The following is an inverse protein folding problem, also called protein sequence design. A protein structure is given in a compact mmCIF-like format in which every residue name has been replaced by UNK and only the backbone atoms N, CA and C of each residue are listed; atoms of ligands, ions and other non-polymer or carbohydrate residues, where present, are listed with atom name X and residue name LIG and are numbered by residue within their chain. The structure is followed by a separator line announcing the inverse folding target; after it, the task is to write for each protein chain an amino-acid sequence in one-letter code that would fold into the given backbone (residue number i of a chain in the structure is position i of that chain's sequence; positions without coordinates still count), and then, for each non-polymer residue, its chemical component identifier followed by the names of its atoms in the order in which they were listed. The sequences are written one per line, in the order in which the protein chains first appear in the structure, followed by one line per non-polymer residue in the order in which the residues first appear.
data_IF_064609295478
#
_entry.id   IF_064609295478
#
_cell.length_a   1.000
_cell.length_b   1.000
_cell.length_c   1.000
_cell.angle_alpha   90.00
_cell.angle_beta   90.00
_cell.angle_gamma   90.00
#
_symmetry.space_group_name_H-M   'P 1'
#
loop_
_entity.id
_entity.type
_entity.pdbx_description
1 polymer ?
#
# COMPACT_ATOMS: atom_id res chain seq x y z
N UNK A 1 -42.28 3.71 13.25
CA UNK A 1 -41.30 5.15 12.59
C UNK A 1 -40.29 5.48 13.95
N UNK A 2 -40.37 5.44 15.17
CA UNK A 2 -39.86 6.05 16.08
C UNK A 2 -38.23 5.13 16.44
N UNK A 3 -38.55 3.48 16.54
CA UNK A 3 -37.81 2.92 16.62
C UNK A 3 -36.47 3.11 15.63
N UNK A 4 -36.41 3.09 14.32
CA UNK A 4 -35.82 3.22 13.06
C UNK A 4 -34.76 4.82 13.34
N UNK A 5 -35.39 5.63 14.14
CA UNK A 5 -34.73 6.77 14.55
C UNK A 5 -33.75 6.65 15.28
N UNK A 6 -33.80 6.50 16.43
CA UNK A 6 -33.45 5.42 17.29
C UNK A 6 -31.94 4.99 17.20
N UNK A 7 -31.75 3.75 16.41
CA UNK A 7 -30.64 3.09 15.65
C UNK A 7 -30.09 3.52 14.89
N UNK A 8 -30.59 4.71 14.24
CA UNK A 8 -29.76 5.67 12.75
C UNK A 8 -29.02 6.63 14.24
N UNK A 9 -29.44 7.21 15.62
CA UNK A 9 -28.56 8.33 16.36
C UNK A 9 -27.58 7.62 17.12
N UNK A 10 -27.95 6.19 16.93
CA UNK A 10 -26.83 5.20 17.82
C UNK A 10 -25.97 4.59 16.57
N UNK A 11 -25.77 4.45 15.32
CA UNK A 11 -25.00 4.67 14.44
C UNK A 11 -24.09 5.79 14.59
N UNK A 12 -24.57 6.44 14.07
CA UNK A 12 -23.69 7.92 14.20
C UNK A 12 -23.11 8.24 15.24
N UNK A 13 -23.75 7.90 16.29
CA UNK A 13 -22.41 8.23 17.08
C UNK A 13 -21.63 7.37 17.58
N UNK A 14 -21.78 6.14 17.02
CA UNK A 14 -20.60 5.27 17.26
C UNK A 14 -19.48 5.38 15.79
N UNK A 15 -20.11 6.13 14.60
CA UNK A 15 -19.10 6.87 13.81
C UNK A 15 -18.53 8.01 14.16
N UNK A 16 -19.02 8.50 14.80
CA UNK A 16 -17.90 9.61 15.21
C UNK A 16 -17.13 9.57 16.52
N UNK A 17 -17.17 8.54 17.45
CA UNK A 17 -16.17 8.44 18.10
C UNK A 17 -15.07 7.06 17.48
N UNK A 18 -15.44 6.79 16.34
CA UNK A 18 -14.37 5.87 15.66
C UNK A 18 -13.07 6.80 14.82
N UNK A 19 -13.42 8.21 14.49
CA UNK A 19 -13.18 9.18 13.82
C UNK A 19 -11.99 9.86 14.78
N UNK A 20 -11.61 9.56 16.35
CA UNK A 20 -10.50 10.53 17.38
C UNK A 20 -9.70 9.47 17.38
N UNK A 21 -9.15 8.36 16.94
CA UNK A 21 -8.01 7.50 17.28
C UNK A 21 -7.17 7.50 16.09
N UNK A 22 -7.41 8.21 15.59
CA UNK A 22 -5.82 8.52 14.85
C UNK A 22 -4.35 9.15 15.04
N UNK A 23 -3.35 8.80 15.14
CA UNK A 23 -1.61 9.60 15.95
C UNK A 23 -1.87 11.03 15.67
N UNK A 24 -1.62 11.93 16.34
CA UNK A 24 -0.93 13.53 16.35
C UNK A 24 0.19 13.34 15.73
N UNK A 25 0.67 13.22 14.49
CA UNK A 25 1.80 13.71 13.64
C UNK A 25 1.83 15.12 13.94
N UNK A 26 3.01 15.66 14.85
CA UNK A 26 3.08 17.02 15.45
C UNK A 26 4.53 17.22 14.28
N UNK A 27 3.39 18.44 13.25
CA UNK A 27 4.30 19.24 12.71
C UNK A 27 3.98 20.24 12.93
N UNK A 28 5.38 21.47 13.66
CA UNK A 28 5.43 22.57 13.78
C UNK A 28 6.52 22.92 13.60
N UNK A 29 7.06 23.53 12.75
CA UNK A 29 7.59 24.99 12.40
C UNK A 29 9.26 24.71 12.49
N UNK A 30 10.01 24.70 11.52
CA UNK A 30 11.33 25.05 11.46
C UNK A 30 11.26 27.21 12.40
N UNK A 31 11.86 26.92 13.42
CA UNK A 31 13.11 28.14 14.06
C UNK A 31 13.98 27.37 14.78
N UNK A 32 15.05 27.45 14.87
CA UNK A 32 16.13 26.86 15.86
C UNK A 32 16.95 25.62 15.30
N UNK A 33 17.61 25.63 13.83
CA UNK A 33 18.75 24.94 14.07
C UNK A 33 20.31 25.58 13.45
N UNK A 34 20.50 26.32 14.11
CA UNK A 34 21.78 26.85 13.73
C UNK A 34 22.71 27.24 15.41
N UNK A 35 22.98 25.78 15.85
CA UNK A 35 23.78 25.88 16.60
C UNK A 35 23.65 24.45 17.78
N UNK A 36 24.58 23.11 17.02
CA UNK A 36 24.54 22.16 17.36
C UNK A 36 25.08 21.00 16.60
N UNK A 37 26.05 21.73 15.68
CA UNK A 37 26.37 20.71 14.64
C UNK A 37 28.10 20.48 14.85
N UNK A 38 28.66 20.69 16.36
CA UNK A 38 30.02 20.88 16.10
C UNK A 38 30.23 20.20 17.10
N UNK A 39 29.78 19.17 18.07
CA UNK A 39 29.85 18.34 19.06
C UNK A 39 29.95 16.65 18.60
N UNK A 40 28.62 16.69 17.84
CA UNK A 40 29.10 15.30 16.99
C UNK A 40 29.92 14.33 16.52
N UNK A 41 30.41 15.75 15.33
CA UNK A 41 31.92 15.78 14.59
C UNK A 41 33.36 15.24 15.89
N UNK A 42 33.64 16.14 16.91
CA UNK A 42 34.72 15.83 17.47
C UNK A 42 33.84 14.05 18.45
N UNK A 43 33.49 13.85 18.85
CA UNK A 43 33.19 12.21 19.15
C UNK A 43 33.18 11.51 18.20
N UNK A 44 32.77 11.27 16.88
CA UNK A 44 33.21 10.78 15.66
C UNK A 44 34.24 10.37 15.22
N UNK A 45 34.91 11.59 15.57
CA UNK A 45 36.18 11.77 14.86
C UNK A 45 37.44 11.31 15.91
N UNK A 46 36.98 11.19 17.37
CA UNK A 46 37.82 10.45 18.22
C UNK A 46 37.34 8.84 18.11
N UNK A 47 36.54 8.40 17.76
CA UNK A 47 36.22 7.04 17.65
C UNK A 47 37.06 6.67 16.59
N UNK A 48 37.06 7.53 15.47
CA UNK A 48 37.63 7.00 13.65
C UNK A 48 39.59 7.10 14.50
N UNK A 49 39.81 8.07 15.46
CA UNK A 49 40.94 8.13 15.78
C UNK A 49 41.88 7.00 16.46
N UNK A 50 40.83 6.08 17.46
CA UNK A 50 40.94 5.55 18.28
C UNK A 50 41.17 4.27 17.52
N UNK A 51 39.96 3.75 16.51
CA UNK A 51 40.30 2.37 15.91
C UNK A 51 41.57 2.88 14.71
N UNK A 52 41.65 4.05 14.30
CA UNK A 52 42.70 3.88 13.38
C UNK A 52 44.52 3.58 14.16
N UNK A 53 44.19 3.88 15.46
CA UNK A 53 45.46 3.78 15.98
C UNK A 53 45.34 2.12 16.47
N UNK A 54 44.33 1.50 16.66
CA UNK A 54 44.83 0.04 17.10
C UNK A 54 44.93 -0.79 15.91
N UNK A 55 44.42 -0.48 14.76
CA UNK A 55 45.04 -1.14 13.52
C UNK A 55 46.63 -0.66 13.30
N UNK A 56 46.96 -0.12 13.65
CA UNK A 56 48.24 0.71 13.75
C UNK A 56 49.49 0.63 14.78
N UNK A 57 48.95 -0.07 15.66
CA UNK A 57 49.37 -0.52 17.23
C UNK A 57 50.46 -1.53 16.95
N UNK A 58 50.06 -2.48 16.23
CA UNK A 58 50.98 -3.81 16.15
C UNK A 58 52.26 -3.72 15.57
N UNK A 59 51.88 -3.00 14.28
CA UNK A 59 53.15 -2.48 13.27
C UNK A 59 54.34 -1.39 14.03
N UNK A 60 53.72 -0.53 15.33
CA UNK A 60 54.66 0.40 16.05
C UNK A 60 55.92 0.10 16.30
N UNK A 61 57.35 0.02 15.37
CA UNK A 61 58.47 -0.60 16.51
C UNK A 61 58.97 0.15 17.28
N UNK A 62 60.00 -0.07 18.12
CA UNK A 62 60.84 1.26 19.43
C UNK A 62 62.03 0.25 18.57
N UNK A 63 62.84 1.84 18.18
CA UNK A 63 63.93 1.74 18.35
C UNK A 63 64.90 2.93 18.85
N UNK A 64 66.05 2.45 19.43
CA UNK A 64 66.87 3.35 19.72
C UNK A 64 67.10 4.94 19.65
N UNK A 65 66.70 5.42 20.70
CA UNK A 65 66.55 6.91 20.83
C UNK A 65 68.32 7.43 21.06
N UNK A 66 68.82 8.21 20.30
CA UNK A 66 70.25 9.16 21.07
C UNK A 66 69.65 10.98 20.55
N UNK A 67 70.26 11.54 21.38
CA UNK A 67 70.83 12.72 21.61
C UNK A 67 71.71 13.10 20.55
N UNK A 68 71.59 14.60 20.59
CA UNK A 68 71.73 15.76 19.52
C UNK A 68 73.61 15.46 19.72
N UNK A 69 73.78 15.27 21.03
CA UNK A 69 75.15 15.42 21.46
C UNK A 69 75.53 13.90 21.15
N UNK A 70 75.00 12.86 20.71
CA UNK A 70 76.06 11.53 20.51
C UNK A 70 76.75 11.72 19.07
N UNK A 71 78.19 11.31 18.63
CA UNK A 71 78.98 11.18 18.04
C UNK A 71 78.29 10.23 16.65
N UNK A 72 79.26 10.51 15.92
CA UNK A 72 78.37 8.56 14.74
C UNK A 72 79.24 7.99 14.98
N UNK A 73 79.99 8.01 16.14
CA UNK A 73 80.82 6.32 16.43
C UNK A 73 80.14 5.61 16.97
N UNK A 74 78.75 6.80 18.54
CA UNK A 74 78.45 5.96 19.58
C UNK A 74 77.44 5.66 19.04
N UNK A 75 76.88 6.03 17.81
CA UNK A 75 75.49 5.40 16.76
C UNK A 75 75.61 4.13 16.37
N UNK A 76 77.06 4.53 15.64
CA UNK A 76 77.10 2.93 14.96
C UNK A 76 77.39 1.66 15.63
N UNK A 77 78.18 2.10 17.04
CA UNK A 77 78.01 0.88 18.12
C UNK A 77 76.98 0.52 18.44
N UNK A 78 75.78 1.63 18.43
CA UNK A 78 74.35 1.34 19.10
C UNK A 78 73.60 0.11 17.85
N UNK A 79 74.28 0.13 16.78
CA UNK A 79 73.66 -0.81 14.94
C UNK A 79 74.36 -2.15 15.49
N UNK A 80 75.50 -2.04 15.97
CA UNK A 80 76.02 -3.26 16.17
C UNK A 80 75.93 -3.88 17.40
N UNK A 81 75.59 -3.28 18.79
CA UNK A 81 74.87 -3.70 19.59
C UNK A 81 73.11 -4.40 19.26
N UNK A 82 72.42 -3.43 18.36
CA UNK A 82 70.97 -4.07 17.96
C UNK A 82 71.44 -4.25 16.58
N UNK A 83 71.53 -5.21 16.35
CA UNK A 83 71.96 -5.51 14.32
C UNK A 83 70.52 -5.44 14.06
N UNK A 84 69.18 -5.70 14.26
CA UNK A 84 67.73 -5.92 13.72
C UNK A 84 67.59 -4.63 13.54
N UNK A 85 68.21 -3.16 13.98
CA UNK A 85 67.43 -1.73 13.94
C UNK A 85 67.84 -1.44 12.44
N UNK A 86 66.95 -0.92 12.34
CA UNK A 86 67.17 -0.20 10.48
C UNK A 86 67.01 1.36 10.89
N UNK A 87 67.22 1.88 11.73
CA UNK A 87 67.43 3.36 12.26
C UNK A 87 67.87 3.75 13.56
N UNK A 88 67.91 4.55 13.88
CA UNK A 88 67.93 5.49 15.21
C UNK A 88 67.20 6.65 15.16
N UNK A 89 66.13 7.13 15.47
CA UNK A 89 65.68 8.32 15.77
C UNK A 89 66.47 9.47 16.85
N UNK A 90 66.82 10.83 16.68
CA UNK A 90 67.51 11.26 17.19
C UNK A 90 66.39 12.67 17.85
N UNK A 91 66.07 12.27 19.04
CA UNK A 91 65.83 13.46 20.18
C UNK A 91 66.03 14.40 20.90
N UNK A 92 64.92 15.49 21.27
CA UNK A 92 65.59 16.14 22.06
C UNK A 92 65.45 15.88 23.76
N UNK A 93 65.92 16.68 24.63
CA UNK A 93 65.69 16.36 25.75
C UNK A 93 64.00 16.51 26.74
N UNK A 94 63.26 16.56 25.48
CA UNK A 94 62.01 16.38 26.20
C UNK A 94 61.25 15.10 25.44
N UNK A 95 61.98 14.04 24.59
CA UNK A 95 61.24 13.01 24.07
C UNK A 95 61.16 13.42 22.40
N UNK A 96 61.45 15.23 22.17
CA UNK A 96 61.16 15.13 20.35
C UNK A 96 61.23 14.84 19.29
N UNK A 97 61.25 14.18 18.60
CA UNK A 97 62.03 13.38 17.31
C UNK A 97 62.36 14.96 16.77
N UNK A 98 63.48 14.79 16.21
CA UNK A 98 64.11 15.95 15.88
C UNK A 98 65.01 15.52 14.37
N UNK A 99 65.06 14.06 14.15
CA UNK A 99 65.85 13.83 13.14
C UNK A 99 65.80 12.17 13.04
N UNK A 100 66.03 11.25 11.78
CA UNK A 100 65.99 9.84 11.58
C UNK A 100 67.40 9.76 11.32
N UNK A 101 67.85 8.66 11.53
CA UNK A 101 69.47 8.35 10.89
C UNK A 101 69.01 6.39 10.97
N UNK A 102 68.90 6.38 9.02
CA UNK A 102 68.97 5.30 8.33
C UNK A 102 70.25 4.16 8.54
N UNK A 103 70.30 2.98 9.06
CA UNK A 103 71.55 2.16 9.01
C UNK A 103 72.36 2.31 7.75
N UNK A 104 71.83 2.04 6.53
CA UNK A 104 71.85 2.00 5.33
C UNK A 104 73.13 3.49 4.73
N UNK A 105 72.11 4.11 5.31
CA UNK A 105 72.83 5.86 5.12
C UNK A 105 74.20 5.83 5.35
N UNK A 106 74.47 5.77 7.08
CA UNK A 106 75.39 5.70 8.21
C UNK A 106 76.61 4.56 7.18
N UNK A 107 75.82 3.30 6.61
CA UNK A 107 77.20 2.41 6.16
C UNK A 107 77.67 2.93 5.37
N UNK A 108 77.08 3.41 4.09
CA UNK A 108 77.46 3.97 2.93
C UNK A 108 78.64 4.92 2.70
N UNK A 109 78.39 5.96 4.10
CA UNK A 109 79.09 6.86 4.80
C UNK A 109 80.68 6.60 5.61
N UNK A 110 80.14 5.18 5.42
CA UNK A 110 81.61 4.35 6.59
C UNK A 110 82.64 3.89 5.38
N UNK A 111 81.94 3.72 4.23
CA UNK A 111 82.76 2.69 3.43
C UNK A 111 83.20 3.82 2.32
N UNK A 112 82.93 4.98 2.08
CA UNK A 112 82.99 6.12 1.66
C UNK A 112 85.13 6.30 1.93
N UNK A 113 85.82 6.49 1.24
CA UNK A 113 87.43 6.81 1.00
C UNK A 113 87.58 8.27 1.73
N UNK A 114 87.68 7.72 3.35
CA UNK A 114 88.38 8.79 4.28
C UNK A 114 86.70 9.59 4.78
N UNK A 115 85.98 8.54 5.38
CA UNK A 115 84.69 8.81 5.59
C UNK A 115 84.56 8.57 7.13
N UNK A 116 85.48 7.79 7.67
CA UNK A 116 86.01 7.68 8.99
C UNK A 116 86.55 8.69 9.71
N UNK A 117 87.48 9.37 9.41
CA UNK A 117 88.58 10.55 9.40
C UNK A 117 87.59 11.80 9.90
N UNK A 118 86.52 12.02 8.47
CA UNK A 118 85.36 13.36 8.65
C UNK A 118 84.54 13.28 9.40
N UNK A 119 84.04 12.05 9.96
CA UNK A 119 82.96 12.41 10.51
C UNK A 119 82.40 11.28 12.15
N UNK A 120 83.30 10.42 12.02
CA UNK A 120 83.41 10.09 13.71
C UNK A 120 83.28 10.48 14.78
N UNK A 121 84.04 11.45 14.92
CA UNK A 121 83.19 12.91 16.07
C UNK A 121 82.78 13.66 15.53
N UNK A 122 82.06 13.77 14.96
CA UNK A 122 81.09 14.97 14.66
C UNK A 122 79.72 14.16 15.64
N UNK A 123 78.50 15.26 16.11
CA UNK A 123 77.35 14.88 16.16
C UNK A 123 76.76 14.53 15.06
N UNK A 124 75.90 13.58 15.66
CA UNK A 124 75.19 12.56 14.24
C UNK A 124 74.12 13.67 14.09
N UNK A 125 73.74 14.90 14.70
CA UNK A 125 72.88 15.94 14.25
C UNK A 125 73.03 16.31 12.57
N UNK A 126 74.40 16.43 12.55
CA UNK A 126 75.17 16.70 11.01
C UNK A 126 74.95 15.91 10.28
N UNK A 127 74.47 14.58 10.29
CA UNK A 127 74.23 13.43 9.52
C UNK A 127 73.14 12.95 9.30
N UNK A 128 71.97 13.63 10.31
CA UNK A 128 70.45 12.92 10.58
C UNK A 128 69.76 13.61 9.05
N UNK A 129 68.73 12.81 8.63
CA UNK A 129 67.66 13.12 7.88
C UNK A 129 66.91 14.27 9.33
N UNK A 130 67.12 15.82 8.74
CA UNK A 130 66.44 16.55 9.62
C UNK A 130 64.92 16.95 9.19
N UNK A 131 64.31 16.43 8.10
CA UNK A 131 62.76 16.35 8.06
C UNK A 131 62.63 15.21 7.70
N UNK A 132 62.17 14.07 8.75
CA UNK A 132 62.07 12.76 7.91
C UNK A 132 60.26 13.10 8.63
N UNK A 133 59.47 11.74 7.77
CA UNK A 133 58.64 12.08 7.69
C UNK A 133 58.00 11.70 9.49
N UNK A 134 57.08 12.36 10.34
CA UNK A 134 56.04 12.23 11.41
C UNK A 134 55.16 12.45 11.35
N UNK A 135 54.41 11.75 11.65
CA UNK A 135 53.16 11.44 11.73
C UNK A 135 52.55 11.55 13.07
N UNK A 136 51.28 11.70 13.24
CA UNK A 136 50.49 11.75 14.44
C UNK A 136 49.80 10.34 14.78
N UNK A 137 49.98 9.04 15.97
CA UNK A 137 49.95 7.82 16.07
C UNK A 137 48.12 7.89 15.77
N UNK A 138 47.55 9.01 15.65
CA UNK A 138 45.78 9.04 15.64
C UNK A 138 45.47 9.05 13.99
N UNK A 139 46.84 8.99 13.11
CA UNK A 139 46.41 9.27 11.31
C UNK A 139 45.65 8.14 11.26
N UNK A 140 45.05 8.45 9.97
CA UNK A 140 44.26 7.22 9.30
C UNK A 140 45.49 6.08 8.36
N UNK A 141 45.31 5.17 9.03
CA UNK A 141 46.24 4.08 7.96
C UNK A 141 46.21 3.74 6.84
N UNK A 142 45.29 4.64 6.24
CA UNK A 142 45.39 4.44 4.38
C UNK A 142 45.60 6.34 3.65
N UNK A 143 45.48 7.17 4.77
CA UNK A 143 46.19 8.61 4.78
C UNK A 143 48.22 8.03 5.01
N UNK A 144 48.04 7.42 5.89
CA UNK A 144 49.67 7.51 6.27
C UNK A 144 50.08 6.49 5.39
N UNK A 145 49.52 5.69 4.44
CA UNK A 145 49.97 5.04 3.75
C UNK A 145 50.15 5.80 1.98
N UNK A 146 49.25 6.78 2.21
CA UNK A 146 49.29 7.78 0.72
C UNK A 146 50.66 8.49 1.23
N UNK A 147 50.78 8.88 2.58
CA UNK A 147 51.86 10.25 2.65
C UNK A 147 53.08 9.08 2.48
N UNK A 148 53.56 8.13 3.33
CA UNK A 148 54.80 7.12 3.26
C UNK A 148 55.11 6.59 2.03
N UNK A 149 54.18 6.47 1.13
CA UNK A 149 54.42 5.59 -0.54
C UNK A 149 54.80 6.47 -1.64
N UNK A 150 53.78 7.68 -1.10
CA UNK A 150 53.92 9.18 -2.02
C UNK A 150 55.59 9.49 -1.91
N UNK A 151 56.42 9.42 -1.26
CA UNK A 151 57.62 9.68 -1.23
C UNK A 151 58.37 9.62 -2.57
N UNK A 152 59.39 10.52 -2.31
CA UNK A 152 60.35 10.32 -3.57
C UNK A 152 61.20 9.47 -3.39
N UNK A 153 61.76 8.24 -4.29
CA UNK A 153 62.35 7.08 -4.28
C UNK A 153 63.70 7.05 -3.38
N UNK A 154 64.21 8.41 -3.00
CA UNK A 154 65.07 8.15 -1.88
C UNK A 154 64.92 8.20 -0.43
N UNK A 155 63.86 9.14 0.08
CA UNK A 155 62.86 8.70 0.92
C UNK A 155 61.73 7.99 1.37
N UNK A 156 61.23 7.32 0.15
CA UNK A 156 60.23 6.72 0.40
C UNK A 156 60.81 4.90 1.44
N UNK A 157 61.77 4.81 1.28
CA UNK A 157 62.83 3.39 2.49
C UNK A 157 62.57 4.04 3.79
N UNK A 158 62.78 5.32 4.05
CA UNK A 158 63.04 5.80 5.44
C UNK A 158 62.03 5.84 6.39
N UNK A 159 62.49 5.16 7.60
CA UNK A 159 61.17 4.86 8.37
C UNK A 159 59.95 5.85 8.96
N UNK A 160 58.79 5.77 8.62
CA UNK A 160 58.30 6.95 9.43
C UNK A 160 58.34 6.88 10.75
N UNK A 161 58.44 7.93 11.79
CA UNK A 161 58.22 8.49 12.66
C UNK A 161 56.63 8.55 13.11
N UNK A 162 56.18 7.91 14.29
CA UNK A 162 54.69 8.14 15.09
C UNK A 162 55.07 8.52 16.05
N UNK A 163 54.42 10.11 16.23
CA UNK A 163 54.57 10.85 17.77
C UNK A 163 53.05 10.97 18.20
N UNK A 164 53.15 11.32 19.19
CA UNK A 164 51.88 12.05 20.35
C UNK A 164 52.77 13.29 20.67
N UNK A 165 51.64 14.14 20.50
CA UNK A 165 52.21 14.86 20.88
C UNK A 165 53.51 16.14 21.52
N UNK A 166 54.13 15.59 19.62
CA UNK A 166 55.40 15.81 19.64
C UNK A 166 56.64 15.09 20.40
N UNK A 167 55.76 13.70 21.20
CA UNK A 167 56.85 13.16 21.90
C UNK A 167 56.79 11.75 20.97
N UNK A 168 58.16 10.99 20.56
CA UNK A 168 58.29 9.73 20.01
C UNK A 168 57.71 8.68 20.74
N UNK A 169 57.06 8.20 19.57
CA UNK A 169 56.53 6.87 20.43
C UNK A 169 57.32 5.38 19.91
N UNK A 170 57.31 6.20 18.70
CA UNK A 170 58.00 4.37 17.54
C UNK A 170 57.84 4.43 16.12
N UNK A 171 58.39 3.96 15.65
CA UNK A 171 59.07 3.95 13.91
C UNK A 171 57.91 2.82 13.30
N UNK A 172 57.47 2.98 12.01
CA UNK A 172 57.14 2.29 10.80
C UNK A 172 58.21 2.38 10.01
N UNK A 173 58.34 0.85 9.71
CA UNK A 173 59.42 0.64 8.45
C UNK A 173 58.29 0.26 7.18
N UNK A 174 59.41 0.57 6.05
CA UNK A 174 58.47 0.06 4.31
C UNK A 174 57.97 -1.43 4.67
N UNK A 175 58.43 -2.29 5.48
CA UNK A 175 58.27 -3.82 5.53
C UNK A 175 56.55 -3.59 6.04
N UNK A 176 56.68 -2.69 7.26
CA UNK A 176 55.14 -2.72 8.25
C UNK A 176 54.24 -2.14 7.44
N UNK A 177 54.82 -0.85 6.42
CA UNK A 177 53.67 -0.12 6.30
C UNK A 177 53.51 -1.14 4.55
N UNK A 178 53.48 -2.17 4.15
CA UNK A 178 53.78 -3.22 2.99
C UNK A 178 52.41 -3.77 3.81
N UNK A 179 52.82 -4.25 4.76
CA UNK A 179 51.61 -5.46 5.56
C UNK A 179 50.45 -4.38 5.67
N UNK A 180 50.50 -3.41 6.44
CA UNK A 180 49.88 -2.41 7.12
C UNK A 180 48.43 -2.32 5.41
N UNK A 181 49.45 -2.14 4.65
CA UNK A 181 48.52 -2.08 2.98
C UNK A 181 47.62 -3.45 2.67
N UNK A 182 48.55 -4.58 2.81
CA UNK A 182 47.85 -5.66 2.39
C UNK A 182 46.80 -6.10 3.27
N UNK A 183 47.08 -6.03 4.49
CA UNK A 183 45.61 -6.11 5.46
C UNK A 183 44.75 -5.43 5.51
N UNK A 184 44.95 -4.17 5.26
CA UNK A 184 43.47 -3.23 4.52
C UNK A 184 43.10 -3.86 3.31
N UNK A 185 43.90 -4.27 2.11
CA UNK A 185 43.33 -4.71 1.13
C UNK A 185 43.06 -6.12 1.24
N UNK A 186 43.26 -6.75 2.46
CA UNK A 186 42.18 -8.41 2.85
C UNK A 186 40.96 -7.80 3.02
N UNK A 187 41.01 -7.04 4.51
CA UNK A 187 39.72 -6.33 5.23
C UNK A 187 38.78 -6.06 4.06
N UNK A 188 39.15 -4.83 3.16
CA UNK A 188 38.38 -4.55 2.10
C UNK A 188 37.44 -6.03 1.27
N UNK A 189 38.51 -6.44 1.06
CA UNK A 189 38.01 -7.61 -0.13
C UNK A 189 37.33 -8.73 0.87
N UNK A 190 37.57 -8.76 2.14
CA UNK A 190 36.60 -9.59 2.75
C UNK A 190 35.39 -9.00 2.92
N UNK A 191 35.30 -7.83 3.25
CA UNK A 191 33.78 -6.96 3.37
C UNK A 191 32.98 -7.07 1.87
N UNK A 192 33.68 -6.76 0.95
CA UNK A 192 32.96 -6.94 -0.15
C UNK A 192 32.20 -7.58 -0.37
N UNK A 193 33.07 -9.23 -0.05
CA UNK A 193 32.49 -10.41 -0.55
C UNK A 193 31.40 -10.65 0.62
N UNK A 194 31.60 -10.05 1.87
CA UNK A 194 30.18 -10.32 2.73
C UNK A 194 28.81 -9.14 2.03
N UNK A 195 29.38 -8.39 1.71
CA UNK A 195 28.32 -7.35 0.74
C UNK A 195 27.70 -8.17 -0.32
N UNK A 196 28.50 -8.30 -0.98
CA UNK A 196 27.81 -9.25 -2.26
C UNK A 196 27.04 -10.56 -1.93
N UNK A 197 27.53 -11.42 -1.16
CA UNK A 197 26.43 -12.43 0.08
C UNK A 197 25.34 -12.12 0.49
N UNK A 198 25.51 -10.82 1.11
CA UNK A 198 23.99 -10.95 1.20
C UNK A 198 23.08 -9.56 0.27
N UNK A 199 23.83 -8.96 -0.48
CA UNK A 199 22.68 -8.71 -2.06
C UNK A 199 22.36 -10.07 -2.29
N UNK A 200 22.98 -11.37 -3.05
CA UNK A 200 22.95 -12.47 -3.49
C UNK A 200 21.39 -12.74 -2.84
N UNK A 201 21.62 -12.93 -1.75
CA UNK A 201 20.59 -13.45 -0.42
C UNK A 201 19.43 -12.40 -1.00
N UNK A 202 19.29 -11.20 -0.83
CA UNK A 202 17.85 -10.53 -1.05
C UNK A 202 17.12 -10.35 -2.53
N UNK A 203 18.23 -10.65 -3.44
CA UNK A 203 17.93 -10.89 -5.17
C UNK A 203 16.90 -12.21 -4.67
N UNK A 204 17.55 -13.46 -4.30
CA UNK A 204 16.50 -14.80 -4.03
C UNK A 204 15.30 -14.29 -3.24
N UNK A 205 15.14 -13.61 -2.30
CA UNK A 205 13.70 -13.27 -1.58
C UNK A 205 13.23 -12.15 -3.01
N UNK A 206 13.87 -11.37 -3.91
CA UNK A 206 13.03 -10.31 -4.76
C UNK A 206 12.76 -11.70 -6.09
N UNK A 207 12.90 -12.72 -6.19
CA UNK A 207 13.04 -13.65 -7.11
C UNK A 207 11.38 -14.53 -6.59
N UNK A 208 11.76 -14.89 -5.48
CA UNK A 208 10.70 -15.77 -4.65
C UNK A 208 9.33 -14.69 -4.62
N UNK A 209 9.56 -13.51 -4.52
CA UNK A 209 8.00 -11.96 -4.27
C UNK A 209 7.84 -11.85 -5.44
N UNK A 210 8.54 -12.08 -6.61
CA UNK A 210 7.90 -11.36 -8.07
C UNK A 210 7.43 -12.62 -8.62
N UNK A 211 8.07 -14.10 -8.56
CA UNK A 211 6.76 -15.61 -8.72
C UNK A 211 5.43 -15.03 -7.93
N UNK A 212 5.44 -15.01 -6.58
CA UNK A 212 4.22 -14.81 -5.75
C UNK A 212 3.12 -13.84 -6.47
N UNK A 213 3.97 -12.38 -6.57
CA UNK A 213 3.29 -11.56 -7.58
C UNK A 213 3.00 -11.62 -8.89
N UNK A 214 3.29 -12.56 -9.76
CA UNK A 214 2.71 -12.78 -10.81
C UNK A 214 1.92 -13.98 -11.01
N UNK A 215 1.91 -15.00 -10.10
CA UNK A 215 0.73 -15.94 -9.99
C UNK A 215 -0.37 -15.25 -8.99
N UNK A 216 -0.32 -14.03 -8.45
CA UNK A 216 -1.57 -13.39 -7.63
C UNK A 216 -2.28 -12.85 -9.22
N UNK A 217 -1.48 -11.70 -9.65
CA UNK A 217 -1.75 -11.15 -11.26
C UNK A 217 -2.70 -11.86 -12.30
N UNK A 218 -2.47 -13.42 -12.24
CA UNK A 218 -2.85 -14.19 -13.19
C UNK A 218 -4.18 -15.09 -12.50
N UNK A 219 -4.08 -14.96 -11.19
CA UNK A 219 -5.47 -15.34 -10.14
C UNK A 219 -6.46 -14.33 -10.12
N UNK A 220 -5.96 -13.04 -10.47
CA UNK A 220 -6.64 -11.83 -10.31
C UNK A 220 -7.16 -11.61 -11.66
N UNK A 221 -6.24 -12.31 -12.98
CA UNK A 221 -7.61 -11.78 -14.07
C UNK A 221 -8.36 -13.06 -14.03
N UNK A 222 -8.15 -13.96 -13.97
CA UNK A 222 -9.22 -14.95 -14.58
C UNK A 222 -10.45 -14.77 -13.40
N UNK A 223 -10.27 -14.19 -12.15
CA UNK A 223 -11.38 -13.78 -10.95
C UNK A 223 -12.14 -12.26 -11.66
N UNK A 224 -11.45 -12.02 -12.50
CA UNK A 224 -11.94 -10.62 -12.88
C UNK A 224 -13.12 -11.19 -14.31
N UNK A 225 -12.08 -11.72 -15.01
CA UNK A 225 -12.75 -12.45 -16.69
C UNK A 225 -14.43 -13.50 -16.09
N UNK A 226 -14.17 -14.00 -14.37
CA UNK A 226 -15.46 -14.45 -13.98
C UNK A 226 -16.33 -13.61 -13.64
N UNK A 227 -16.38 -12.61 -12.80
CA UNK A 227 -16.58 -11.19 -12.44
C UNK A 227 -17.21 -10.91 -13.62
N UNK A 228 -16.84 -10.73 -14.65
CA UNK A 228 -17.35 -10.49 -15.81
C UNK A 228 -18.43 -11.00 -16.55
N UNK A 229 -18.02 -11.84 -16.56
CA UNK A 229 -19.42 -13.27 -17.20
C UNK A 229 -20.59 -13.38 -16.26
N UNK A 230 -20.13 -13.11 -15.12
CA UNK A 230 -21.51 -13.06 -14.01
C UNK A 230 -22.38 -11.74 -13.74
N UNK A 231 -21.40 -10.83 -14.21
CA UNK A 231 -22.48 -9.43 -14.50
C UNK A 231 -22.98 -9.23 -15.39
N UNK A 232 -22.23 -10.03 -16.47
CA UNK A 232 -23.18 -10.23 -17.88
C UNK A 232 -24.66 -10.68 -17.72
N UNK A 233 -24.42 -12.12 -17.05
CA UNK A 233 -25.17 -13.14 -16.61
C UNK A 233 -26.25 -12.21 -15.90
N UNK A 234 -26.08 -11.34 -14.90
CA UNK A 234 -26.91 -10.73 -13.97
C UNK A 234 -27.52 -9.70 -14.65
N UNK A 235 -26.96 -8.95 -15.80
CA UNK A 235 -27.61 -8.21 -16.51
C UNK A 235 -28.74 -8.30 -17.17
N UNK A 236 -28.74 -9.85 -18.21
CA UNK A 236 -29.57 -10.31 -18.75
C UNK A 236 -30.65 -10.65 -17.67
N UNK A 237 -30.27 -11.36 -16.51
CA UNK A 237 -31.69 -11.75 -15.63
C UNK A 237 -32.20 -10.44 -15.45
N UNK A 238 -31.69 -9.07 -15.25
CA UNK A 238 -32.42 -7.96 -14.85
C UNK A 238 -33.49 -7.66 -16.46
N UNK A 239 -32.65 -7.86 -17.39
CA UNK A 239 -33.34 -7.45 -18.59
C UNK A 239 -34.65 -7.73 -18.87
N UNK A 240 -34.65 -9.57 -18.30
CA UNK A 240 -35.86 -10.13 -17.91
C UNK A 240 -36.76 -9.77 -17.02
N UNK A 241 -36.38 -9.29 -16.02
CA UNK A 241 -37.63 -8.62 -14.68
C UNK A 241 -38.06 -7.50 -15.38
N UNK A 242 -37.64 -7.14 -16.02
CA UNK A 242 -37.90 -5.54 -16.39
C UNK A 242 -38.88 -5.80 -17.51
N UNK A 243 -38.53 -6.37 -18.27
CA UNK A 243 -39.63 -7.50 -19.64
C UNK A 243 -40.67 -7.34 -19.39
N UNK A 244 -40.65 -8.40 -17.52
CA UNK A 244 -41.87 -8.92 -16.84
C UNK A 244 -42.53 -7.82 -16.41
N UNK A 245 -42.10 -6.78 -15.71
CA UNK A 245 -42.77 -5.68 -15.12
C UNK A 245 -43.41 -4.76 -16.12
N UNK A 246 -42.93 -4.59 -16.99
CA UNK A 246 -43.40 -3.69 -19.00
C UNK A 246 -44.47 -4.77 -19.07
N UNK A 247 -44.88 -6.07 -19.07
CA UNK A 247 -45.64 -6.87 -19.43
C UNK A 247 -46.84 -6.39 -18.08
N UNK A 248 -46.50 -6.64 -17.30
CA UNK A 248 -47.36 -6.60 -15.87
C UNK A 248 -48.08 -5.54 -15.61
N UNK A 249 -47.45 -4.02 -16.11
CA UNK A 249 -48.00 -2.92 -16.42
C UNK A 249 -49.09 -3.04 -17.24
N UNK A 250 -48.71 -3.36 -18.88
CA UNK A 250 -49.48 -3.26 -19.77
C UNK A 250 -50.94 -4.16 -19.38
N UNK A 251 -50.33 -5.51 -18.68
CA UNK A 251 -51.93 -6.21 -18.01
C UNK A 251 -53.20 -5.45 -17.25
N UNK A 252 -52.25 -4.49 -16.32
CA UNK A 252 -52.56 -3.97 -15.19
C UNK A 252 -53.92 -2.91 -15.99
N UNK A 253 -53.18 -2.12 -17.11
CA UNK A 253 -53.68 -1.28 -17.90
C UNK A 253 -55.27 -1.90 -18.55
N UNK A 254 -54.81 -3.18 -19.07
CA UNK A 254 -55.83 -4.07 -19.84
C UNK A 254 -57.43 -4.41 -18.85
N UNK A 255 -56.62 -4.83 -17.28
CA UNK A 255 -57.80 -4.99 -16.14
C UNK A 255 -57.97 -3.51 -15.85
N UNK A 256 -57.91 -2.87 -15.96
CA UNK A 256 -58.71 -1.32 -15.39
C UNK A 256 -59.67 -1.49 -16.49
N UNK A 257 -59.35 -1.13 -17.16
CA UNK A 257 -60.16 -0.85 -18.96
C UNK A 257 -61.74 -1.93 -18.61
N UNK A 258 -61.48 -3.36 -18.29
CA UNK A 258 -62.54 -4.26 -18.12
C UNK A 258 -63.04 -3.94 -16.83
N UNK A 259 -62.81 -3.45 -16.08
CA UNK A 259 -63.22 -3.57 -14.43
C UNK A 259 -63.95 -2.40 -14.91
N UNK A 260 -63.41 -0.68 -15.52
CA UNK A 260 -64.54 -0.28 -16.12
C UNK A 260 -65.47 -0.23 -16.67
N UNK A 261 -65.52 -1.26 -17.58
CA UNK A 261 -66.36 -1.74 -18.47
C UNK A 261 -67.86 -2.73 -17.43
N UNK A 262 -67.19 -3.17 -16.48
CA UNK A 262 -68.12 -3.88 -15.95
C UNK A 262 -68.89 -3.22 -14.61
N UNK A 263 -68.22 -1.77 -14.47
CA UNK A 263 -68.79 -0.91 -13.54
C UNK A 263 -70.12 -0.71 -14.19
N UNK A 264 -69.77 0.10 -16.27
CA UNK A 264 -71.09 0.42 -16.62
C UNK A 264 -72.02 -0.11 -16.97
N UNK A 265 -71.68 -1.67 -17.12
CA UNK A 265 -72.69 -3.09 -17.55
C UNK A 265 -73.90 -2.74 -15.98
N UNK A 266 -72.84 -2.98 -14.99
CA UNK A 266 -73.47 -3.36 -13.65
C UNK A 266 -74.09 -2.13 -13.51
N UNK A 267 -74.21 -0.64 -13.23
CA UNK A 267 -74.82 0.33 -13.61
C UNK A 267 -76.00 0.51 -14.34
N UNK A 268 -75.86 0.14 -15.39
CA UNK A 268 -76.91 -0.10 -16.29
C UNK A 268 -77.89 -1.00 -16.26
N UNK A 269 -77.52 -1.80 -15.82
CA UNK A 269 -78.69 -3.25 -14.89
C UNK A 269 -79.27 -2.56 -13.56
N UNK A 270 -78.56 -2.11 -12.92
CA UNK A 270 -79.09 -1.24 -12.36
C UNK A 270 -80.22 -0.24 -12.23
N UNK A 271 -79.87 0.19 -13.20
CA UNK A 271 -81.30 1.36 -13.92
C UNK A 271 -82.07 0.89 -14.30
N UNK A 272 -82.37 -0.65 -15.39
CA UNK A 272 -83.26 -1.74 -15.31
C UNK A 272 -84.08 -1.58 -14.22
N UNK A 273 -83.18 -2.69 -13.54
CA UNK A 273 -84.20 -2.83 -12.09
C UNK A 273 -84.89 -2.33 -11.12
N UNK A 274 -84.09 -0.76 -11.34
CA UNK A 274 -84.96 0.35 -10.67
C UNK A 274 -86.58 0.55 -11.82
N UNK A 275 -86.10 0.76 -13.07
CA UNK A 275 -87.29 0.38 -13.93
C UNK A 275 -88.73 -0.47 -13.37
N UNK A 276 -87.97 -1.53 -13.23
CA UNK A 276 -88.95 -2.82 -13.33
C UNK A 276 -89.35 -3.01 -11.76
N UNK A 277 -88.71 -1.97 -10.90
CA UNK A 277 -89.50 -1.75 -9.41
C UNK A 277 -90.58 -1.25 -9.81
N UNK A 278 -90.20 0.53 -10.61
CA UNK A 278 -90.93 1.27 -10.52
C UNK A 278 -92.82 0.94 -11.17
N UNK A 279 -92.13 0.10 -12.35
CA UNK A 279 -93.42 -0.27 -13.24
C UNK A 279 -93.96 -1.80 -12.06
N UNK A 280 -93.57 -2.59 -11.32
CA UNK A 280 -93.89 -3.47 -10.35
C UNK A 280 -95.58 -2.58 -9.59
N UNK A 281 -94.84 -1.45 -8.87
CA UNK A 281 -95.15 -0.27 -8.26
C UNK A 281 -96.30 0.31 -8.36
N UNK A 282 -96.52 0.56 -9.97
CA UNK A 282 -97.64 1.19 -10.55
C UNK A 282 -98.41 -0.06 -11.04
N UNK A 283 -97.93 -1.36 -11.59
CA UNK A 283 -99.36 -2.48 -11.72
C UNK A 283 -99.56 -2.84 -10.35
N UNK A 284 -99.15 -2.95 -9.42
CA UNK A 284 -100.01 -2.85 -8.05
C UNK A 284 -100.93 -1.75 -7.79
N UNK A 285 -100.56 -0.83 -7.92
CA UNK A 285 -101.65 0.07 -8.17
C UNK A 285 -102.75 -0.06 -8.62
N UNK A 286 -102.41 -0.10 -10.13
CA UNK A 286 -103.50 -0.28 -11.14
C UNK A 286 -104.36 -1.67 -10.44
N UNK A 287 -103.78 -3.05 -10.18
CA UNK A 287 -104.39 -3.95 -9.63
C UNK A 287 -105.26 -3.71 -8.34
N UNK A 288 -105.01 -2.85 -7.34
CA UNK A 288 -105.76 -2.28 -6.49
C UNK A 288 -107.05 -1.43 -6.49
N UNK A 289 -107.06 -0.72 -7.85
CA UNK A 289 -107.84 -0.16 -8.09
C UNK A 289 -109.33 -0.69 -9.20
N UNK A 290 -108.26 -1.70 -9.50
CA UNK A 290 -109.20 -3.18 -10.65
C UNK A 290 -109.79 -3.73 -9.73
N UNK A 291 -109.15 -4.16 -7.93
CA UNK A 291 -110.18 -4.98 -7.22
C UNK A 291 -111.31 -4.30 -6.58
N UNK A 292 -110.91 -2.74 -6.37
CA UNK A 292 -112.04 -2.02 -5.69
C UNK A 292 -113.36 -1.97 -6.99
N UNK A 293 -113.24 -1.71 -7.91
CA UNK A 293 -114.06 -1.88 -9.21
C UNK A 293 -114.84 -2.58 -9.36
N UNK A 294 -113.85 -3.85 -9.45
CA UNK A 294 -114.60 -5.89 -9.25
C UNK A 294 -115.27 -5.63 -8.26
N UNK A 295 -115.26 -5.10 -6.79
CA UNK A 295 -116.36 -4.87 -5.37
C UNK A 295 -117.07 -4.13 -5.53
N UNK A 296 -116.45 -3.15 -6.47
CA UNK A 296 -118.24 -2.22 -6.79
C UNK A 296 -119.33 -2.63 -7.70
N UNK A 297 -118.72 -3.18 -8.55
CA UNK A 297 -119.93 -4.42 -9.81
C UNK A 297 -120.55 -5.23 -9.20
N UNK A 298 -120.40 -5.85 -7.97
CA UNK A 298 -120.92 -6.88 -7.07
C UNK A 298 -121.07 -8.29 -7.69
N UNK A 299 -121.87 -8.97 -7.74
CA UNK A 299 -121.66 -10.61 -8.47
C UNK A 299 -120.99 -10.17 -9.91
N UNK A 300 -121.70 -9.18 -10.60
CA UNK A 300 -120.85 -8.85 -12.38
C UNK A 300 -119.49 -9.11 -11.87
N UNK A 301 -118.65 -8.51 -10.95
CA UNK A 301 -117.40 -8.34 -10.55
C UNK A 301 -116.39 -9.45 -10.30
N UNK A 302 -116.82 -10.80 -9.81
CA UNK A 302 -116.10 -11.50 -8.75
C UNK A 302 -115.45 -12.47 -9.86
N UNK A 303 -115.60 -12.84 -11.30
CA UNK A 303 -114.40 -13.03 -12.10
C UNK A 303 -113.50 -11.85 -12.43
N UNK A 304 -113.58 -10.74 -12.49
CA UNK A 304 -112.18 -9.23 -12.29
C UNK A 304 -111.34 -9.38 -10.80
N UNK A 305 -112.04 -9.62 -9.93
CA UNK A 305 -111.56 -9.66 -8.52
C UNK A 305 -110.70 -10.48 -8.44
N UNK A 306 -110.68 -12.07 -8.63
CA UNK A 306 -109.89 -12.79 -8.99
C UNK A 306 -108.76 -12.82 -9.73
N UNK A 307 -109.07 -11.90 -10.74
CA UNK A 307 -107.74 -11.33 -11.88
C UNK A 307 -107.27 -10.40 -10.99
N UNK A 308 -107.41 -9.18 -10.64
CA UNK A 308 -106.74 -8.10 -9.80
C UNK A 308 -106.59 -8.82 -8.54
N UNK A 309 -106.72 -9.52 -8.16
CA UNK A 309 -105.77 -10.26 -7.04
C UNK A 309 -104.73 -10.64 -7.26
N UNK A 310 -104.61 -11.53 -8.19
CA UNK A 310 -103.30 -11.93 -8.88
C UNK A 310 -102.41 -11.38 -9.68
N UNK A 311 -103.05 -10.10 -10.37
CA UNK A 311 -101.65 -9.21 -10.72
C UNK A 311 -101.28 -8.73 -9.59
N UNK A 312 -102.11 -8.04 -8.75
CA UNK A 312 -101.42 -7.57 -7.44
C UNK A 312 -99.97 -8.32 -6.78
N UNK A 313 -100.77 -9.49 -6.46
CA UNK A 313 -99.66 -10.67 -6.10
C UNK A 313 -98.20 -10.36 -7.11
N UNK A 314 -98.47 -10.96 -8.39
CA UNK A 314 -97.72 -10.57 -9.21
C UNK A 314 -96.70 -9.41 -9.25
N UNK A 315 -97.27 -8.27 -8.97
CA UNK A 315 -96.66 -7.08 -8.66
C UNK A 315 -95.98 -7.13 -7.49
N UNK A 316 -96.55 -7.50 -6.75
CA UNK A 316 -95.83 -7.24 -5.36
C UNK A 316 -94.23 -8.60 -5.13
N UNK A 317 -94.66 -9.59 -6.20
CA UNK A 317 -93.21 -10.87 -6.04
C UNK A 317 -92.55 -10.03 -7.38
N UNK A 318 -92.65 -9.00 -7.94
CA UNK A 318 -91.76 -8.91 -9.06
C UNK A 318 -91.23 -7.55 -8.76
N UNK A 319 -92.04 -6.55 -7.73
CA UNK A 319 -91.23 -5.52 -7.10
C UNK A 319 -90.18 -6.04 -6.02
N UNK A 320 -90.30 -7.38 -5.06
CA UNK A 320 -89.66 -7.95 -4.36
C UNK A 320 -88.51 -8.52 -5.06
N UNK A 321 -88.72 -9.46 -6.30
CA UNK A 321 -87.26 -9.85 -6.96
C UNK A 321 -86.65 -8.37 -8.00
N UNK A 322 -87.37 -7.10 -8.07
CA UNK A 322 -86.33 -6.50 -8.70
C UNK A 322 -85.66 -5.89 -7.25
N UNK A 323 -85.82 -5.37 -5.79
CA UNK A 323 -85.19 -4.81 -5.01
C UNK A 323 -83.70 -6.04 -4.48
N UNK A 324 -84.58 -7.49 -4.57
CA UNK A 324 -83.30 -8.37 -4.57
C UNK A 324 -82.28 -8.23 -5.32
N UNK A 325 -82.54 -8.00 -6.68
CA UNK A 325 -81.16 -7.27 -7.77
C UNK A 325 -80.50 -6.29 -7.78
N UNK A 326 -81.69 -5.49 -7.34
CA UNK A 326 -80.55 -3.93 -6.55
C UNK A 326 -79.49 -4.12 -5.58
N UNK A 327 -80.24 -5.04 -4.72
CA UNK A 327 -79.05 -5.54 -3.81
C UNK A 327 -77.59 -6.10 -4.36
N UNK A 328 -78.15 -7.13 -5.01
CA UNK A 328 -76.93 -7.76 -5.65
C UNK A 328 -75.98 -7.40 -6.22
N UNK A 329 -76.77 -5.78 -7.11
CA UNK A 329 -75.98 -4.97 -7.78
C UNK A 329 -75.55 -3.95 -7.10
N UNK A 330 -75.83 -3.61 -6.25
CA UNK A 330 -75.27 -2.96 -5.46
C UNK A 330 -73.74 -3.64 -4.08
N UNK A 331 -73.84 -4.71 -4.31
CA UNK A 331 -72.65 -5.68 -3.94
C UNK A 331 -71.89 -5.84 -5.22
N UNK A 332 -71.86 -6.34 -6.03
CA UNK A 332 -71.35 -6.02 -7.51
C UNK A 332 -70.62 -4.85 -7.38
N UNK A 333 -71.09 -3.65 -7.60
CA UNK A 333 -70.14 -2.07 -7.82
C UNK A 333 -69.46 -2.26 -6.71
N UNK A 334 -69.78 -2.61 -5.18
CA UNK A 334 -68.67 -2.60 -3.98
C UNK A 334 -67.43 -3.13 -4.52
N UNK A 335 -67.95 -4.33 -4.75
CA UNK A 335 -66.71 -5.34 -4.99
C UNK A 335 -65.94 -4.53 -6.19
N UNK A 336 -66.49 -4.51 -7.27
CA UNK A 336 -65.90 -3.77 -8.50
C UNK A 336 -64.66 -2.51 -7.92
N UNK A 337 -65.36 -1.83 -7.17
CA UNK A 337 -64.71 -0.29 -6.54
C UNK A 337 -63.20 -1.23 -5.58
N UNK A 338 -63.30 -1.90 -4.86
CA UNK A 338 -62.43 -2.62 -4.08
C UNK A 338 -61.45 -2.98 -4.74
N UNK A 339 -61.60 -4.06 -6.03
CA UNK A 339 -60.83 -4.53 -6.89
C UNK A 339 -60.01 -3.04 -8.22
N UNK A 340 -60.55 -2.27 -8.37
CA UNK A 340 -60.09 -0.82 -9.00
C UNK A 340 -59.34 -0.43 -8.10
N UNK A 341 -59.49 -0.33 -6.54
CA UNK A 341 -58.63 0.25 -5.70
C UNK A 341 -56.82 -1.02 -5.46
N UNK A 342 -57.00 -2.34 -5.48
CA UNK A 342 -56.26 -3.37 -5.81
C UNK A 342 -55.64 -3.04 -6.88
N UNK A 343 -55.78 -2.93 -8.04
CA UNK A 343 -55.26 -2.99 -9.39
C UNK A 343 -54.42 -1.63 -9.60
N UNK A 344 -55.21 -0.46 -8.63
CA UNK A 344 -54.26 0.60 -8.58
C UNK A 344 -53.39 0.50 -7.65
N UNK A 345 -53.51 0.00 -6.66
CA UNK A 345 -51.89 -0.53 -5.84
C UNK A 345 -50.86 -1.65 -6.38
N UNK A 346 -51.31 -2.47 -6.79
CA UNK A 346 -50.50 -2.99 -8.12
C UNK A 346 -49.75 -2.33 -8.87
N UNK A 347 -50.04 -1.42 -9.45
CA UNK A 347 -49.50 -0.84 -10.47
C UNK A 347 -48.62 0.21 -10.16
N UNK A 348 -48.81 0.80 -8.86
CA UNK A 348 -47.68 1.28 -8.23
C UNK A 348 -46.48 0.62 -7.68
N UNK A 349 -46.85 -0.18 -7.44
CA UNK A 349 -45.78 -1.07 -6.89
C UNK A 349 -45.47 -1.66 -7.96
N UNK A 350 -45.84 -2.19 -9.07
CA UNK A 350 -44.76 -2.36 -10.34
C UNK A 350 -44.60 -1.30 -11.08
N UNK A 351 -44.78 -0.08 -11.01
CA UNK A 351 -43.44 1.06 -11.60
C UNK A 351 -42.83 1.55 -10.18
N UNK A 352 -42.86 1.45 -9.29
CA UNK A 352 -41.72 1.10 -8.09
C UNK A 352 -41.18 0.19 -8.82
N UNK A 353 -40.89 -0.96 -8.78
CA UNK A 353 -40.51 -2.46 -8.99
C UNK A 353 -39.51 -2.04 -10.05
N UNK A 354 -40.00 -1.62 -11.24
CA UNK A 354 -39.69 -0.74 -12.34
C UNK A 354 -37.96 -0.04 -12.23
N UNK A 355 -38.50 0.85 -11.10
CA UNK A 355 -37.27 1.57 -10.57
C UNK A 355 -36.75 1.20 -10.22
N UNK A 356 -36.55 -0.12 -9.18
CA UNK A 356 -35.76 -0.92 -8.35
C UNK A 356 -34.50 -1.48 -9.61
N UNK A 357 -34.87 -2.02 -10.36
CA UNK A 357 -34.33 -3.12 -11.52
C UNK A 357 -33.87 -2.11 -12.46
N UNK A 358 -34.28 -0.96 -12.39
CA UNK A 358 -33.13 0.29 -12.91
C UNK A 358 -32.01 0.47 -12.52
N UNK A 359 -32.23 0.67 -11.08
CA UNK A 359 -31.12 1.03 -10.31
C UNK A 359 -29.87 0.24 -10.00
N UNK A 360 -30.71 -1.02 -9.96
CA UNK A 360 -29.87 -2.54 -10.09
C UNK A 360 -28.94 -2.89 -11.35
N UNK A 361 -29.49 -2.27 -12.41
CA UNK A 361 -28.86 -3.05 -13.90
C UNK A 361 -27.60 -1.95 -14.32
N UNK A 362 -28.17 -0.21 -13.52
CA UNK A 362 -26.89 0.96 -13.86
C UNK A 362 -26.00 0.16 -12.14
N UNK A 363 -26.10 -0.34 -11.52
CA UNK A 363 -24.91 -1.13 -10.59
C UNK A 363 -24.21 -2.42 -11.40
N UNK A 364 -25.25 -3.39 -11.60
CA UNK A 364 -24.00 -4.35 -12.61
C UNK A 364 -23.04 -3.52 -13.60
N UNK A 365 -23.77 -2.69 -14.39
CA UNK A 365 -22.87 -1.76 -15.39
C UNK A 365 -21.68 -1.23 -14.72
N UNK A 366 -21.68 -0.76 -13.37
CA UNK A 366 -20.73 -0.22 -12.60
C UNK A 366 -19.87 -1.38 -12.33
N UNK A 367 -20.53 -2.54 -11.85
CA UNK A 367 -19.40 -3.90 -11.47
C UNK A 367 -18.86 -4.27 -12.57
N UNK A 368 -19.73 -4.00 -14.28
CA UNK A 368 -18.60 -4.30 -15.04
C UNK A 368 -17.42 -3.86 -15.55
N UNK A 369 -17.60 -2.31 -15.52
CA UNK A 369 -16.63 -1.54 -15.94
C UNK A 369 -15.67 -1.69 -14.42
N UNK A 370 -15.44 -2.15 -13.59
CA UNK A 370 -14.68 -2.35 -12.19
C UNK A 370 -14.19 -3.69 -12.75
N UNK A 371 -14.98 -4.41 -12.85
CA UNK A 371 -14.15 -6.27 -13.10
C UNK A 371 -13.22 -5.87 -14.01
N UNK A 372 -13.61 -4.77 -15.39
CA UNK A 372 -12.66 -5.11 -16.97
C UNK A 372 -11.37 -4.11 -16.58
N UNK A 373 -11.57 -3.35 -15.48
CA UNK A 373 -10.18 -1.98 -14.98
C UNK A 373 -9.43 -2.95 -14.36
N UNK A 374 -10.36 -4.49 -13.41
CA UNK A 374 -9.23 -4.87 -12.62
C UNK A 374 -8.48 -6.28 -13.00
N UNK A 375 -9.33 -6.90 -14.62
CA UNK A 375 -8.32 -7.47 -15.10
C UNK A 375 -7.47 -6.71 -16.05
N UNK A 376 -7.45 -5.85 -16.26
CA UNK A 376 -6.30 -4.75 -16.86
C UNK A 376 -5.30 -4.68 -16.42
N UNK A 377 -5.52 -4.58 -14.83
CA UNK A 377 -4.88 -3.71 -13.68
C UNK A 377 -3.49 -5.39 -13.41
N UNK A 378 -4.66 -6.53 -13.51
CA UNK A 378 -3.96 -7.56 -13.21
C UNK A 378 -2.77 -7.61 -14.33
N UNK A 379 -3.15 -7.74 -15.57
CA UNK A 379 -2.27 -8.06 -16.60
C UNK A 379 -0.78 -7.05 -16.56
N UNK A 380 -1.66 -6.21 -16.33
CA UNK A 380 -0.40 -4.92 -16.16
C UNK A 380 0.72 -5.21 -15.11
N UNK A 381 0.48 -5.93 -13.81
CA UNK A 381 0.76 -6.38 -12.94
C UNK A 381 1.78 -7.63 -13.18
N UNK A 382 1.15 -8.21 -14.09
CA UNK A 382 1.93 -9.80 -14.60
C UNK A 382 3.09 -9.32 -15.57
N UNK A 383 2.66 -8.02 -16.59
CA UNK A 383 3.86 -8.07 -17.21
C UNK A 383 5.26 -7.63 -16.12
N UNK A 384 4.59 -6.23 -15.51
CA UNK A 384 5.55 -6.08 -14.38
C UNK A 384 6.65 -6.66 -13.51
N UNK A 385 5.71 -7.76 -13.16
CA UNK A 385 6.58 -9.01 -12.38
C UNK A 385 7.65 -9.85 -13.46
N UNK A 386 6.75 -10.31 -14.67
CA UNK A 386 8.05 -10.67 -15.45
C UNK A 386 9.35 -9.98 -16.15
N UNK A 387 9.38 -8.61 -16.24
CA UNK A 387 10.24 -7.67 -16.36
C UNK A 387 11.12 -7.49 -14.99
N UNK A 388 10.52 -7.67 -14.14
CA UNK A 388 11.37 -7.52 -12.72
C UNK A 388 11.79 -9.04 -12.57
N UNK A 389 11.99 -9.76 -12.95
CA UNK A 389 11.99 -11.40 -12.87
C UNK A 389 13.90 -11.18 -13.69
N UNK A 390 13.35 -10.91 -14.95
CA UNK A 390 14.39 -10.53 -16.09
C UNK A 390 15.59 -9.79 -15.43
N UNK A 391 15.10 -8.34 -14.81
CA UNK A 391 16.42 -7.63 -13.91
C UNK A 391 16.71 -8.71 -13.36
N UNK A 392 16.14 -9.12 -11.85
CA UNK A 392 16.71 -9.61 -11.23
C UNK A 392 17.98 -10.75 -11.43
N UNK A 393 17.50 -12.01 -12.50
CA UNK A 393 18.66 -12.59 -13.11
C UNK A 393 19.67 -12.17 -13.67
N UNK A 394 19.34 -10.72 -14.42
CA UNK A 394 20.67 -9.88 -14.79
C UNK A 394 21.62 -9.32 -13.94
N UNK A 395 21.04 -9.25 -12.54
CA UNK A 395 21.58 -8.76 -11.43
C UNK A 395 22.45 -9.65 -10.64
N UNK A 396 21.67 -11.05 -10.61
CA UNK A 396 22.17 -12.42 -10.49
C UNK A 396 23.79 -12.25 -11.05
N UNK A 397 23.35 -12.83 -12.42
CA UNK A 397 25.16 -12.94 -13.41
C UNK A 397 25.94 -11.91 -12.73
N UNK A 398 25.27 -10.51 -12.90
CA UNK A 398 26.63 -9.65 -12.41
C UNK A 398 27.23 -9.92 -11.11
N UNK A 399 26.28 -10.32 -10.21
CA UNK A 399 27.28 -10.66 -8.99
C UNK A 399 28.43 -11.45 -9.10
N UNK A 400 27.39 -12.91 -10.02
CA UNK A 400 28.41 -13.62 -10.09
C UNK A 400 29.96 -13.48 -10.95
N UNK A 401 29.47 -12.76 -11.78
CA UNK A 401 30.72 -12.26 -12.30
C UNK A 401 31.89 -11.32 -11.21
N UNK A 402 30.83 -10.00 -10.45
CA UNK A 402 31.88 -9.67 -9.37
C UNK A 402 32.76 -10.32 -8.55
N UNK A 403 31.36 -11.49 -7.84
CA UNK A 403 32.68 -12.16 -7.00
C UNK A 403 34.08 -13.04 -7.79
N UNK A 404 33.44 -13.32 -9.37
CA UNK A 404 34.73 -14.29 -9.87
C UNK A 404 35.99 -13.13 -10.16
N UNK A 405 35.87 -12.14 -10.72
CA UNK A 405 36.86 -10.98 -10.97
C UNK A 405 37.26 -10.89 -9.09
N UNK A 406 37.00 -11.01 -7.81
CA UNK A 406 37.61 -10.70 -6.67
C UNK A 406 38.33 -12.08 -6.38
N UNK A 407 37.93 -13.55 -6.82
CA UNK A 407 38.90 -14.21 -6.45
C UNK A 407 39.59 -14.38 -7.67
N UNK A 408 40.13 -14.17 -8.52
CA UNK A 408 40.94 -13.52 -9.85
C UNK A 408 41.89 -12.40 -9.18
N UNK A 409 41.65 -11.80 -8.21
CA UNK A 409 42.25 -10.54 -8.16
C UNK A 409 43.21 -10.78 -7.22
N UNK A 410 43.56 -12.00 -6.46
CA UNK A 410 43.76 -12.79 -5.30
C UNK A 410 45.06 -13.47 -5.58
#
# INVERSE_FOLDING_TARGET
MSTLLLEREAELQKAQKLKTAAPTATITTHEQSTMTNNIDHAEAISEIAEIGYEILKPFIRNVPIVGIGHTCEEVIEQFAESPDNECVVVCDEAGKPLGLVMKNRLTIIQTHRFGREIYYGKSIAKLMDGQPLTVNQHILPQQLLDLALGRDDRTVYDCVIVAEDDRYIGILTMSDLLKLSRLIQQKTVQSQVATIRGAENMIHEIDRSVVQVHEASQLGESMSQSMLDLTLKGKNELDKVSAAFHNLSARTNVQEIQISELQDRAGAVGKVSKLIRELANQCNLLAVNATIEAARAGEHGRGFAVVADEVRKLATQTKQSADDINLLISAILEAVKETVHLVSEGKSEADSSQSYVKEAADVFQQLFHTAAGNSRSAGEIGKLASDAYAQSQRVTEQMKQLMADMQVSR
#
